data_IF_924777355600
#
_entry.id   IF_924777355600
#
_cell.length_a   1.000
_cell.length_b   1.000
_cell.length_c   1.000
_cell.angle_alpha   90.00
_cell.angle_beta   90.00
_cell.angle_gamma   90.00
#
_symmetry.space_group_name_H-M   'P 1'
#
loop_
_entity.id
_entity.type
_entity.pdbx_description
1 polymer ?
#
# COMPACT_ATOMS: atom_id res chain seq x y z
N UNK A 1 -14.10 -40.74 56.95
CA UNK A 1 -15.44 -40.81 58.44
C UNK A 1 -16.57 -40.25 57.41
N UNK A 2 -17.31 -40.99 57.22
CA UNK A 2 -18.94 -40.73 56.79
C UNK A 2 -18.94 -40.00 56.34
N UNK A 3 -19.40 -40.19 54.89
CA UNK A 3 -21.70 -40.62 54.57
C UNK A 3 -22.14 -39.46 54.84
N UNK A 4 -22.95 -39.15 54.03
CA UNK A 4 -24.52 -39.49 53.93
C UNK A 4 -24.91 -38.54 52.70
N UNK A 5 -25.93 -39.39 51.73
CA UNK A 5 -26.95 -39.46 50.89
C UNK A 5 -28.07 -38.78 51.25
N UNK A 6 -28.95 -38.36 50.40
CA UNK A 6 -30.44 -38.61 49.88
C UNK A 6 -31.12 -37.75 49.31
N UNK A 7 -31.15 -38.54 47.86
CA UNK A 7 -32.73 -38.42 47.28
C UNK A 7 -33.77 -37.32 47.01
N UNK A 8 -33.73 -37.28 45.65
CA UNK A 8 -34.99 -37.95 45.11
C UNK A 8 -36.09 -36.83 44.85
N UNK A 9 -36.79 -36.58 43.94
CA UNK A 9 -38.05 -35.73 43.45
C UNK A 9 -38.48 -36.06 42.30
N UNK A 10 -38.83 -37.14 41.12
CA UNK A 10 -39.43 -37.48 40.35
C UNK A 10 -40.80 -36.51 40.31
N UNK A 11 -41.69 -35.88 39.54
CA UNK A 11 -43.03 -36.58 38.49
C UNK A 11 -43.17 -35.43 37.93
N UNK A 12 -44.83 -35.98 36.96
CA UNK A 12 -44.49 -36.12 35.49
C UNK A 12 -45.39 -35.28 34.46
N UNK A 13 -45.82 -35.79 33.01
CA UNK A 13 -46.26 -35.20 32.52
C UNK A 13 -47.68 -35.06 32.31
N UNK A 14 -48.27 -34.27 31.71
CA UNK A 14 -49.64 -33.92 30.84
C UNK A 14 -49.39 -32.64 29.60
N UNK A 15 -49.92 -32.69 28.45
CA UNK A 15 -50.58 -33.56 27.80
C UNK A 15 -50.78 -32.34 26.40
N UNK A 16 -51.14 -33.60 25.17
CA UNK A 16 -51.55 -32.82 24.15
C UNK A 16 -53.25 -32.86 24.34
N UNK A 17 -53.71 -31.88 23.56
CA UNK A 17 -54.21 -32.10 21.76
C UNK A 17 -54.47 -31.31 20.87
N UNK A 18 -54.92 -31.74 19.72
CA UNK A 18 -55.68 -31.23 18.81
C UNK A 18 -54.97 -30.76 17.77
N UNK A 19 -55.40 -31.02 16.34
CA UNK A 19 -55.24 -30.76 15.43
C UNK A 19 -55.85 -30.03 14.82
N UNK A 20 -55.77 -29.23 13.30
CA UNK A 20 -56.37 -28.16 12.85
C UNK A 20 -55.78 -28.32 11.00
N UNK A 21 -56.46 -29.07 10.48
CA UNK A 21 -56.17 -29.15 8.88
C UNK A 21 -56.24 -27.30 8.40
N UNK A 22 -55.22 -27.06 7.92
CA UNK A 22 -55.41 -26.31 6.65
C UNK A 22 -54.37 -26.47 5.81
N UNK A 23 -55.16 -26.59 4.50
CA UNK A 23 -54.78 -26.49 3.08
C UNK A 23 -53.18 -26.14 2.42
N UNK A 24 -52.95 -27.15 1.32
CA UNK A 24 -51.68 -26.83 0.33
C UNK A 24 -52.05 -25.90 -0.72
N UNK A 25 -51.61 -24.74 -0.67
CA UNK A 25 -51.31 -24.49 -1.64
C UNK A 25 -49.64 -24.46 -2.80
N UNK A 26 -49.86 -24.83 -3.90
CA UNK A 26 -48.37 -24.78 -4.63
C UNK A 26 -47.78 -24.03 -4.53
N UNK A 27 -46.52 -24.05 -4.58
CA UNK A 27 -45.94 -22.80 -4.43
C UNK A 27 -44.74 -23.27 -5.57
N UNK A 28 -44.41 -21.95 -6.37
CA UNK A 28 -43.71 -21.82 -7.63
C UNK A 28 -42.27 -22.87 -7.40
N UNK A 29 -41.36 -22.73 -8.03
CA UNK A 29 -39.96 -23.26 -8.39
C UNK A 29 -39.12 -22.38 -8.10
N UNK A 30 -38.37 -22.41 -6.78
CA UNK A 30 -37.55 -21.68 -6.67
C UNK A 30 -36.38 -22.06 -7.85
N UNK A 31 -35.36 -20.45 -8.53
CA UNK A 31 -34.73 -20.72 -9.35
C UNK A 31 -33.26 -21.35 -8.66
N UNK A 32 -32.44 -22.61 -8.89
CA UNK A 32 -31.58 -23.25 -8.69
C UNK A 32 -30.40 -22.18 -8.94
N UNK A 33 -29.84 -21.41 -8.19
CA UNK A 33 -28.40 -20.72 -8.05
C UNK A 33 -27.77 -22.03 -7.65
N UNK A 34 -26.18 -21.53 -8.44
CA UNK A 34 -25.22 -22.57 -8.20
C UNK A 34 -24.41 -21.91 -6.85
N UNK A 35 -23.42 -22.64 -6.10
CA UNK A 35 -23.02 -22.63 -4.98
C UNK A 35 -21.77 -21.24 -5.25
N UNK A 36 -21.94 -20.97 -5.94
CA UNK A 36 -21.32 -19.63 -6.72
C UNK A 36 -21.60 -18.03 -6.36
N UNK A 37 -23.16 -18.30 -6.07
CA UNK A 37 -24.33 -16.98 -5.95
C UNK A 37 -24.17 -16.51 -4.59
N UNK A 38 -23.90 -17.98 -3.78
CA UNK A 38 -24.45 -17.91 -2.24
C UNK A 38 -23.17 -17.13 -1.49
N UNK A 39 -21.94 -17.94 -1.98
CA UNK A 39 -21.09 -16.62 -0.98
C UNK A 39 -20.75 -15.46 -1.68
N UNK A 40 -21.45 -14.76 -2.74
CA UNK A 40 -21.08 -13.12 -3.33
C UNK A 40 -22.48 -12.63 -2.38
N UNK A 41 -23.56 -13.24 -2.51
CA UNK A 41 -24.73 -12.79 -1.95
C UNK A 41 -24.78 -12.76 0.10
N UNK A 42 -23.65 -13.70 0.32
CA UNK A 42 -23.84 -13.70 1.93
C UNK A 42 -22.67 -12.10 2.12
N UNK A 43 -21.36 -11.70 1.68
CA UNK A 43 -20.98 -10.90 1.93
C UNK A 43 -21.43 -9.32 0.88
N UNK A 44 -22.19 -9.28 0.18
CA UNK A 44 -23.16 -8.37 -0.25
C UNK A 44 -24.31 -7.57 0.37
N UNK A 45 -24.70 -8.06 1.45
CA UNK A 45 -25.48 -7.48 2.52
C UNK A 45 -25.14 -6.32 3.65
N UNK A 46 -24.30 -5.22 2.52
CA UNK A 46 -24.65 -4.46 3.39
C UNK A 46 -26.00 -3.52 3.56
N UNK A 47 -26.17 -3.27 5.13
CA UNK A 47 -27.73 -2.56 5.48
C UNK A 47 -27.55 -1.20 4.92
N UNK A 48 -28.12 -1.02 3.85
CA UNK A 48 -28.37 1.10 3.65
C UNK A 48 -28.26 1.69 5.30
N UNK A 49 -27.22 2.47 5.11
CA UNK A 49 -27.21 3.46 6.47
C UNK A 49 -28.33 4.70 6.45
N UNK A 50 -29.07 4.00 7.63
CA UNK A 50 -30.46 5.55 7.71
C UNK A 50 -29.94 6.47 7.76
N UNK A 51 -29.80 7.78 6.82
CA UNK A 51 -29.63 9.01 7.01
C UNK A 51 -29.91 9.75 8.13
N UNK A 52 -29.00 10.27 9.58
CA UNK A 52 -29.28 10.61 10.87
C UNK A 52 -29.23 12.20 9.86
N UNK A 53 -30.00 12.63 9.99
CA UNK A 53 -29.77 14.20 10.03
C UNK A 53 -28.75 14.65 11.07
N UNK A 54 -27.52 14.70 11.06
CA UNK A 54 -26.75 15.97 12.14
C UNK A 54 -26.86 17.28 11.42
N UNK A 55 -27.55 17.31 12.92
CA UNK A 55 -27.12 19.31 12.85
C UNK A 55 -26.12 19.36 12.45
N UNK A 56 -25.60 20.33 11.01
CA UNK A 56 -24.48 21.23 10.82
C UNK A 56 -24.19 21.49 12.05
N UNK A 57 -23.23 21.54 13.09
CA UNK A 57 -22.87 22.54 14.28
C UNK A 57 -21.53 23.20 13.39
N UNK A 58 -21.79 24.35 13.24
CA UNK A 58 -20.62 25.06 12.17
C UNK A 58 -19.51 24.91 13.02
N UNK A 59 -18.25 24.31 12.83
CA UNK A 59 -17.36 24.33 12.81
C UNK A 59 -16.27 25.41 13.14
N UNK A 60 -16.02 26.24 13.79
CA UNK A 60 -15.12 27.12 13.55
C UNK A 60 -13.91 27.15 12.76
N UNK A 61 -13.70 27.72 11.37
CA UNK A 61 -12.45 27.77 10.64
C UNK A 61 -11.00 27.29 11.69
N UNK A 62 -10.49 26.07 11.60
CA UNK A 62 -9.30 26.17 11.66
C UNK A 62 -8.35 27.24 11.53
N UNK A 63 -7.32 27.48 12.19
CA UNK A 63 -6.67 28.76 11.25
C UNK A 63 -6.06 28.72 10.34
N UNK A 64 -6.43 29.33 9.10
CA UNK A 64 -5.66 29.19 7.97
C UNK A 64 -4.40 29.44 8.16
N UNK A 65 -3.59 27.80 8.32
CA UNK A 65 -2.25 28.36 7.93
C UNK A 65 -1.81 28.58 6.55
N UNK A 66 -2.41 29.64 5.67
CA UNK A 66 -1.92 29.90 4.58
C UNK A 66 0.05 29.62 4.49
N UNK A 67 0.29 28.31 3.82
CA UNK A 67 1.30 28.04 3.55
C UNK A 67 1.41 29.27 2.72
N UNK A 68 2.50 30.10 3.08
CA UNK A 68 2.99 31.20 1.62
C UNK A 68 2.74 30.82 0.82
N UNK A 69 2.38 31.07 -0.68
CA UNK A 69 2.23 29.81 -1.47
C UNK A 69 3.81 30.24 -2.01
N UNK A 70 4.63 29.54 -2.14
CA UNK A 70 5.94 29.69 -2.71
C UNK A 70 5.32 29.50 -4.18
N UNK A 71 5.41 30.38 -4.86
CA UNK A 71 5.64 29.87 -6.49
C UNK A 71 6.57 29.26 -6.46
N UNK A 72 5.84 28.38 -8.27
CA UNK A 72 6.99 27.32 -8.51
C UNK A 72 8.07 27.78 -8.99
N UNK A 73 8.90 27.28 -9.07
CA UNK A 73 10.38 28.11 -10.06
C UNK A 73 9.82 28.04 -11.44
N UNK A 74 9.88 29.33 -12.46
CA UNK A 74 10.06 29.16 -13.18
C UNK A 74 11.05 28.86 -14.44
N UNK A 75 10.93 27.38 -14.87
CA UNK A 75 11.81 27.10 -15.88
C UNK A 75 12.01 27.01 -17.03
N UNK A 76 13.09 27.21 -17.64
CA UNK A 76 13.90 27.33 -19.25
C UNK A 76 14.35 26.24 -19.74
N UNK A 77 14.73 26.22 -21.14
CA UNK A 77 15.49 25.14 -21.83
C UNK A 77 14.64 23.99 -22.11
N UNK A 78 14.72 23.28 -22.97
CA UNK A 78 14.13 22.00 -23.54
C UNK A 78 13.47 21.03 -22.43
N UNK A 79 12.54 20.49 -22.85
CA UNK A 79 11.73 19.44 -22.06
C UNK A 79 12.62 18.03 -22.26
N UNK A 80 12.89 17.24 -21.33
CA UNK A 80 13.64 16.06 -21.36
C UNK A 80 12.46 15.17 -22.09
N UNK A 81 13.21 14.00 -22.83
CA UNK A 81 12.92 13.09 -23.50
C UNK A 81 11.51 12.22 -23.07
N UNK A 82 10.82 11.72 -23.26
CA UNK A 82 9.96 10.53 -22.70
C UNK A 82 9.78 9.56 -23.72
N UNK A 83 9.11 8.32 -22.55
CA UNK A 83 9.00 7.18 -22.80
C UNK A 83 7.75 6.51 -21.91
N UNK A 84 6.61 7.07 -23.00
CA UNK A 84 5.32 6.51 -22.32
C UNK A 84 4.44 6.29 -23.21
N UNK A 85 3.20 5.04 -23.44
CA UNK A 85 2.87 4.44 -21.56
C UNK A 85 3.79 3.21 -21.35
N UNK A 86 4.53 3.63 -19.89
CA UNK A 86 5.19 2.33 -20.10
C UNK A 86 4.30 1.60 -18.49
N UNK A 87 4.29 -0.08 -18.76
CA UNK A 87 3.92 -1.01 -18.14
C UNK A 87 5.15 -1.68 -17.01
N UNK A 88 5.12 -1.08 -15.98
CA UNK A 88 6.45 -2.08 -15.19
C UNK A 88 5.78 -2.83 -14.62
N UNK A 89 5.83 -4.40 -13.96
CA UNK A 89 6.09 -5.36 -14.06
C UNK A 89 6.86 -5.57 -12.82
N UNK A 90 6.15 -5.61 -11.66
CA UNK A 90 7.54 -6.31 -10.29
C UNK A 90 6.65 -7.83 -10.85
N UNK A 91 7.97 -8.17 -10.36
CA UNK A 91 7.89 -10.11 -10.48
C UNK A 91 8.04 -10.26 -9.27
N UNK A 92 7.92 -11.87 -9.14
CA UNK A 92 7.51 -11.86 -7.90
C UNK A 92 9.16 -12.22 -7.19
N UNK A 93 9.22 -11.14 -6.08
CA UNK A 93 10.35 -11.56 -5.38
C UNK A 93 10.32 -11.78 -3.81
N UNK A 94 10.93 -13.17 -3.88
CA UNK A 94 11.30 -13.54 -2.08
C UNK A 94 9.79 -14.18 -2.16
N UNK A 95 9.06 -13.93 -1.15
CA UNK A 95 7.86 -13.95 0.11
C UNK A 95 6.89 -13.65 -0.45
N UNK A 96 6.56 -12.72 -1.70
CA UNK A 96 5.52 -12.12 -1.69
C UNK A 96 4.80 -12.66 -3.35
N UNK A 97 3.82 -13.06 -3.01
CA UNK A 97 3.02 -13.63 -4.66
C UNK A 97 1.76 -12.96 -4.87
N UNK A 98 1.30 -12.39 -6.15
CA UNK A 98 -0.14 -12.15 -6.08
C UNK A 98 -0.34 -13.32 -6.77
N UNK A 99 -1.51 -14.37 -6.04
CA UNK A 99 -1.40 -15.76 -6.22
C UNK A 99 -2.47 -15.71 -7.69
N UNK A 100 -4.12 -14.95 -7.32
CA UNK A 100 -5.29 -14.59 -8.42
C UNK A 100 -5.81 -12.90 -7.96
N UNK A 101 -6.64 -12.62 -8.81
CA UNK A 101 -7.89 -11.70 -8.47
C UNK A 101 -8.82 -11.64 -9.31
N UNK A 102 -9.70 -11.09 -8.67
CA UNK A 102 -11.25 -10.74 -9.29
C UNK A 102 -11.93 -10.34 -8.54
N UNK A 103 -13.82 -10.63 -8.92
CA UNK A 103 -14.96 -9.78 -7.72
C UNK A 103 -14.17 -8.71 -7.46
N UNK A 104 -13.30 -7.85 -7.24
CA UNK A 104 -13.38 -6.49 -6.84
C UNK A 104 -12.10 -7.39 -5.31
N UNK A 105 -11.56 -8.24 -5.45
CA UNK A 105 -10.38 -8.49 -4.43
C UNK A 105 -9.20 -9.01 -5.12
N UNK A 106 -8.30 -9.47 -4.33
CA UNK A 106 -7.18 -10.49 -4.58
C UNK A 106 -6.67 -10.91 -3.75
N UNK A 107 -6.26 -12.68 -3.73
CA UNK A 107 -5.54 -13.41 -3.26
C UNK A 107 -4.27 -13.02 -3.60
N UNK A 108 -3.57 -13.21 -2.34
CA UNK A 108 -2.01 -12.82 -2.11
C UNK A 108 -1.26 -13.73 -1.22
N UNK A 109 -0.06 -14.19 -1.56
CA UNK A 109 0.72 -15.08 -0.47
C UNK A 109 1.83 -13.96 0.21
N UNK A 110 2.06 -13.81 1.51
CA UNK A 110 2.79 -13.39 2.07
C UNK A 110 4.07 -13.85 2.82
N UNK A 111 4.87 -14.88 2.62
CA UNK A 111 5.47 -15.83 3.60
C UNK A 111 4.61 -16.96 3.40
N UNK A 112 4.21 -17.35 4.85
CA UNK A 112 3.25 -19.00 5.23
C UNK A 112 1.96 -18.40 5.03
N UNK A 113 1.57 -17.17 4.57
CA UNK A 113 -0.04 -16.97 4.73
C UNK A 113 -0.45 -16.27 3.80
N UNK A 114 -1.66 -16.71 2.77
CA UNK A 114 -1.99 -16.51 1.95
C UNK A 114 -3.54 -15.51 2.74
N UNK A 115 -3.48 -14.06 2.30
CA UNK A 115 -4.69 -13.10 2.55
C UNK A 115 -5.31 -12.67 1.31
N UNK A 116 -6.81 -12.89 1.56
CA UNK A 116 -7.73 -12.40 0.86
C UNK A 116 -8.04 -10.80 1.32
N UNK A 117 -8.08 -9.21 0.03
CA UNK A 117 -8.09 -8.04 0.68
C UNK A 117 -8.62 -7.10 -0.46
N UNK A 118 -9.09 -6.10 -0.62
CA UNK A 118 -10.26 -5.60 -1.62
C UNK A 118 -9.23 -4.84 -2.46
N UNK A 119 -9.80 -5.54 -3.83
CA UNK A 119 -9.04 -4.69 -4.79
C UNK A 119 -9.94 -4.42 -5.76
N UNK A 120 -10.40 -2.70 -5.89
CA UNK A 120 -11.13 -2.30 -7.00
C UNK A 120 -10.81 -2.74 -8.23
N UNK A 121 -9.80 -2.59 -8.47
CA UNK A 121 -9.37 -2.81 -10.11
C UNK A 121 -9.65 -4.09 -10.80
N UNK A 122 -9.65 -5.16 -9.86
CA UNK A 122 -9.68 -6.36 -10.31
C UNK A 122 -11.35 -6.60 -10.86
N UNK A 123 -11.70 -6.02 -11.96
CA UNK A 123 -13.21 -6.02 -12.40
C UNK A 123 -13.54 -7.75 -13.13
N UNK A 124 -12.72 -8.71 -12.77
CA UNK A 124 -12.89 -9.73 -13.70
C UNK A 124 -13.33 -11.08 -12.82
N UNK A 125 -13.50 -12.21 -13.11
CA UNK A 125 -13.89 -13.30 -12.00
C UNK A 125 -12.57 -13.81 -11.81
N UNK A 126 -12.19 -14.66 -10.85
CA UNK A 126 -10.99 -15.04 -10.26
C UNK A 126 -11.14 -16.43 -10.93
N UNK A 127 -9.51 -16.88 -11.55
CA UNK A 127 -9.16 -17.97 -11.85
C UNK A 127 -9.31 -19.26 -11.16
N UNK A 128 -9.27 -19.26 -9.84
CA UNK A 128 -9.12 -20.46 -8.88
C UNK A 128 -10.19 -20.44 -8.28
N UNK A 129 -10.76 -21.33 -7.84
CA UNK A 129 -12.02 -22.04 -7.41
C UNK A 129 -11.88 -21.31 -6.32
N UNK A 130 -13.42 -21.16 -5.80
CA UNK A 130 -14.04 -21.05 -3.76
C UNK A 130 -13.55 -21.41 -3.19
N UNK A 131 -13.16 -22.63 -3.20
CA UNK A 131 -12.67 -23.59 -2.45
C UNK A 131 -10.99 -22.71 -1.67
N UNK A 132 -10.20 -22.51 -3.31
CA UNK A 132 -9.02 -22.19 -3.22
C UNK A 132 -8.54 -20.76 -2.25
N UNK A 133 -9.82 -20.13 -2.54
CA UNK A 133 -10.08 -18.34 -1.54
C UNK A 133 -10.42 -18.35 -0.21
N UNK A 134 -11.41 -19.58 0.04
CA UNK A 134 -11.65 -19.90 1.29
C UNK A 134 -10.72 -20.47 2.20
N UNK A 135 -9.44 -20.86 1.89
CA UNK A 135 -8.25 -21.72 2.04
C UNK A 135 -7.26 -20.34 2.62
N UNK A 136 -7.65 -19.09 2.44
CA UNK A 136 -7.00 -18.32 2.91
C UNK A 136 -6.66 -17.76 4.33
N UNK A 137 -5.57 -18.00 5.09
CA UNK A 137 -5.42 -17.81 6.76
C UNK A 137 -6.10 -16.27 6.82
N UNK A 138 -5.99 -15.18 6.51
CA UNK A 138 -6.46 -14.22 6.61
C UNK A 138 -7.40 -13.10 5.84
N UNK A 139 -8.70 -12.60 5.91
CA UNK A 139 -9.28 -11.69 5.16
C UNK A 139 -9.21 -10.66 5.92
N UNK A 140 -8.67 -9.69 5.17
CA UNK A 140 -9.51 -8.10 5.30
C UNK A 140 -10.79 -7.73 4.62
N UNK A 141 -11.33 -7.25 5.98
CA UNK A 141 -13.07 -6.77 5.89
C UNK A 141 -13.01 -5.35 6.00
N UNK A 142 -13.01 -4.39 4.82
CA UNK A 142 -12.97 -3.08 5.49
C UNK A 142 -13.57 -2.68 4.17
N UNK A 143 -13.69 -1.31 3.98
CA UNK A 143 -14.18 -0.29 3.20
C UNK A 143 -13.19 -0.13 1.98
N UNK A 144 -13.70 -0.49 0.38
CA UNK A 144 -12.52 -0.19 -0.31
C UNK A 144 -12.29 1.59 -0.48
N UNK A 145 -13.02 2.18 0.19
CA UNK A 145 -12.36 3.75 0.40
C UNK A 145 -10.87 4.19 0.71
N UNK A 146 -10.85 4.80 0.82
CA UNK A 146 -9.18 5.34 0.51
C UNK A 146 -8.47 5.48 1.97
N UNK A 147 -9.42 5.14 3.03
CA UNK A 147 -8.55 5.72 4.41
C UNK A 147 -8.27 4.05 4.56
N UNK A 148 -8.32 3.28 3.55
CA UNK A 148 -8.02 1.66 4.06
C UNK A 148 -8.31 1.04 5.55
N UNK A 149 -9.10 1.61 6.27
CA UNK A 149 -9.16 0.97 7.52
C UNK A 149 -10.17 0.00 7.59
N UNK A 150 -10.14 -1.38 8.71
CA UNK A 150 -10.83 -2.29 8.46
C UNK A 150 -10.58 -3.17 9.09
N UNK A 151 -10.52 -4.83 9.81
CA UNK A 151 -10.38 -5.75 9.91
C UNK A 151 -9.97 -6.87 9.90
N UNK A 152 -8.73 -7.76 10.34
CA UNK A 152 -8.64 -8.99 9.63
C UNK A 152 -9.41 -10.16 10.21
N UNK A 153 -10.10 -10.74 9.91
CA UNK A 153 -10.92 -12.20 9.98
C UNK A 153 -9.98 -12.95 9.56
N UNK A 154 -9.28 -14.03 10.61
CA UNK A 154 -8.80 -15.44 10.80
C UNK A 154 -10.05 -16.31 10.66
N UNK A 155 -10.55 -16.49 9.39
CA UNK A 155 -11.23 -17.50 9.41
C UNK A 155 -10.71 -19.29 10.15
N UNK A 156 -9.25 -19.57 10.21
CA UNK A 156 -9.10 -20.81 10.47
C UNK A 156 -8.71 -20.73 12.11
N UNK A 157 -7.75 -20.34 12.51
CA UNK A 157 -7.08 -19.51 13.82
C UNK A 157 -6.42 -18.31 13.87
N UNK A 158 -6.47 -18.29 15.24
CA UNK A 158 -5.98 -16.84 15.29
C UNK A 158 -3.87 -16.82 15.08
N UNK A 159 -3.61 -15.66 14.05
CA UNK A 159 -2.17 -15.50 13.56
C UNK A 159 -1.39 -14.74 14.28
N UNK A 160 -0.66 -15.20 14.82
CA UNK A 160 0.00 -13.64 15.29
C UNK A 160 0.12 -12.09 14.25
N UNK A 161 0.33 -11.38 15.53
CA UNK A 161 0.40 -9.69 14.85
C UNK A 161 1.55 -9.85 14.00
N UNK A 162 2.83 -10.57 13.68
CA UNK A 162 3.42 -10.23 13.13
C UNK A 162 4.22 -11.18 12.55
N UNK A 163 4.85 -11.39 11.50
CA UNK A 163 5.69 -12.86 11.04
C UNK A 163 7.17 -12.39 9.98
N UNK A 164 7.99 -12.89 10.02
CA UNK A 164 9.08 -12.60 8.99
C UNK A 164 8.74 -12.74 7.64
N UNK A 165 9.48 -11.49 6.59
CA UNK A 165 9.33 -12.06 5.44
C UNK A 165 10.87 -11.89 4.81
N UNK A 166 10.80 -12.34 3.56
CA UNK A 166 12.46 -11.71 2.72
C UNK A 166 12.34 -11.61 1.52
N UNK A 167 12.57 -10.31 1.67
CA UNK A 167 12.30 -9.78 -0.20
C UNK A 167 13.54 -9.09 -0.50
N UNK A 168 14.41 -9.20 -1.77
CA UNK A 168 15.47 -8.86 -2.33
C UNK A 168 16.63 -8.77 -1.26
N UNK A 169 17.00 -9.81 -0.56
CA UNK A 169 17.91 -9.90 0.22
C UNK A 169 17.38 -9.28 2.09
N UNK A 170 16.34 -8.69 1.95
CA UNK A 170 15.76 -7.40 3.59
C UNK A 170 15.22 -8.92 3.83
N UNK A 171 15.41 -8.59 5.04
CA UNK A 171 14.27 -9.30 6.13
C UNK A 171 13.70 -8.28 6.65
N UNK A 172 11.92 -8.53 7.16
CA UNK A 172 11.06 -7.29 7.48
C UNK A 172 10.40 -8.32 7.83
N UNK A 173 9.11 -7.29 8.81
CA UNK A 173 8.24 -7.96 9.29
C UNK A 173 6.93 -7.85 8.67
N UNK A 174 6.04 -8.35 8.08
CA UNK A 174 4.60 -8.31 7.91
C UNK A 174 3.65 -7.97 9.15
N UNK A 175 2.97 -7.33 8.98
CA UNK A 175 2.18 -7.22 10.59
C UNK A 175 0.69 -7.05 9.57
N UNK A 176 -0.26 -7.64 10.42
CA UNK A 176 -1.29 -7.32 10.50
C UNK A 176 -2.21 -5.96 11.54
N UNK A 177 -2.31 -4.94 10.42
CA UNK A 177 -3.05 -3.60 11.55
C UNK A 177 -4.08 -3.31 10.90
N UNK A 178 -4.64 -2.26 11.51
CA UNK A 178 -5.93 -1.57 11.62
C UNK A 178 -6.25 -1.48 9.76
N UNK A 179 -5.36 -1.21 9.19
CA UNK A 179 -5.74 -1.12 7.60
C UNK A 179 -4.77 -2.29 7.09
N UNK A 180 -5.49 -2.46 5.22
CA UNK A 180 -5.01 -3.32 4.51
C UNK A 180 -3.44 -3.37 4.33
N UNK A 181 -2.74 -2.22 4.55
CA UNK A 181 -1.02 -2.89 4.74
C UNK A 181 -0.91 -3.68 5.36
N UNK A 182 0.46 -4.09 5.01
CA UNK A 182 0.69 -5.62 5.79
C UNK A 182 2.34 -5.10 6.11
N UNK A 183 3.08 -3.70 5.71
CA UNK A 183 4.56 -3.25 6.14
C UNK A 183 5.00 -2.75 4.76
N UNK A 184 4.61 -3.41 3.45
CA UNK A 184 4.98 -2.96 2.09
C UNK A 184 4.31 -3.25 0.97
N UNK A 185 4.74 -2.58 -0.35
CA UNK A 185 4.08 -2.08 -1.31
C UNK A 185 4.66 -2.88 -2.43
N UNK A 186 4.25 -4.12 -3.06
CA UNK A 186 4.56 -5.03 -3.70
C UNK A 186 5.18 -4.74 -4.73
N UNK A 187 4.48 -3.71 -5.88
CA UNK A 187 4.36 -3.14 -6.88
C UNK A 187 5.01 -2.36 -7.30
N UNK A 188 6.19 -1.63 -5.64
CA UNK A 188 7.27 -0.64 -5.89
C UNK A 188 8.32 -1.32 -5.78
N UNK A 189 8.28 -2.89 -6.14
CA UNK A 189 9.66 -4.14 -5.97
C UNK A 189 10.51 -3.50 -7.46
N UNK A 190 9.94 -3.30 -8.51
CA UNK A 190 10.53 -2.62 -9.99
C UNK A 190 11.21 -1.56 -9.67
N UNK A 191 10.65 -0.60 -8.90
CA UNK A 191 11.69 0.52 -8.56
C UNK A 191 12.22 0.25 -7.22
N UNK A 192 12.35 -0.14 -6.55
CA UNK A 192 13.55 -0.79 -5.76
C UNK A 192 14.67 -1.78 -6.33
N UNK A 193 14.41 -2.60 -6.74
CA UNK A 193 15.62 -3.18 -7.82
C UNK A 193 16.18 -2.10 -9.11
N UNK A 194 15.54 -1.08 -9.46
CA UNK A 194 15.85 -0.40 -10.26
C UNK A 194 17.03 0.70 -9.59
N UNK A 195 16.67 0.95 -8.05
CA UNK A 195 17.51 1.67 -7.05
C UNK A 195 18.61 0.68 -7.16
N UNK A 196 18.31 -0.35 -6.63
CA UNK A 196 19.50 -1.47 -6.26
C UNK A 196 20.71 -1.04 -7.65
N UNK A 197 19.92 -1.23 -8.69
CA UNK A 197 21.07 -1.83 -9.58
C UNK A 197 21.63 0.06 -10.31
N UNK A 198 21.24 0.65 -9.85
CA UNK A 198 21.89 2.47 -9.81
C UNK A 198 23.15 2.31 -8.88
N UNK A 199 22.44 2.02 -7.91
CA UNK A 199 23.74 2.05 -6.16
C UNK A 199 24.63 1.17 -6.62
N UNK A 200 24.53 -0.15 -7.11
CA UNK A 200 25.51 -0.78 -7.49
C UNK A 200 26.60 -0.57 -8.47
N UNK A 201 25.58 -0.19 -10.01
CA UNK A 201 26.66 0.27 -10.89
C UNK A 201 27.59 1.79 -10.61
N UNK A 202 26.92 2.19 -9.33
CA UNK A 202 28.02 3.36 -8.98
C UNK A 202 28.88 3.05 -8.03
N UNK A 203 28.50 2.16 -7.27
CA UNK A 203 29.48 1.77 -6.08
C UNK A 203 30.76 0.99 -7.04
N UNK A 204 30.32 0.09 -8.28
CA UNK A 204 31.48 -0.02 -9.25
C UNK A 204 32.54 0.54 -9.55
N UNK A 205 32.25 1.83 -10.10
CA UNK A 205 33.07 2.83 -9.89
C UNK A 205 33.36 3.57 -9.21
N UNK A 206 33.07 3.22 -8.08
CA UNK A 206 34.04 4.33 -6.60
C UNK A 206 33.35 5.17 -6.31
N UNK A 207 31.90 4.90 -6.29
CA UNK A 207 30.93 6.49 -6.21
C UNK A 207 29.72 6.13 -5.19
N UNK A 208 29.74 6.55 -3.97
CA UNK A 208 28.72 6.37 -2.86
C UNK A 208 27.47 7.39 -3.02
N UNK A 209 26.58 6.68 -3.75
CA UNK A 209 25.06 7.63 -4.39
C UNK A 209 24.34 7.83 -2.41
N UNK A 210 23.56 8.97 -2.78
CA UNK A 210 23.03 9.99 -1.58
C UNK A 210 21.62 9.35 -1.84
N UNK A 211 20.81 8.63 -1.16
CA UNK A 211 19.50 8.41 -1.50
C UNK A 211 18.47 9.14 -0.61
N UNK A 212 17.36 9.80 -0.94
CA UNK A 212 16.14 10.38 0.08
C UNK A 212 14.95 9.30 -0.91
N UNK A 213 14.29 9.20 0.59
CA UNK A 213 13.03 8.53 0.35
C UNK A 213 12.36 8.90 1.27
N UNK A 214 11.36 9.69 0.74
CA UNK A 214 10.13 10.45 1.28
C UNK A 214 8.90 9.58 1.00
N UNK A 215 7.97 10.02 2.48
CA UNK A 215 6.79 8.93 2.67
C UNK A 215 7.24 7.40 2.84
N UNK A 216 8.46 7.43 3.58
CA UNK A 216 9.28 5.89 3.15
C UNK A 216 8.48 4.55 4.11
N UNK A 217 7.64 4.82 4.92
CA UNK A 217 6.76 4.02 5.32
C UNK A 217 7.34 2.79 6.75
N UNK A 218 7.67 1.56 6.25
CA UNK A 218 8.20 0.98 7.04
C UNK A 218 9.79 0.22 6.48
N UNK A 219 10.54 1.72 5.31
CA UNK A 219 11.87 1.56 5.12
C UNK A 219 12.45 0.37 4.49
N UNK A 220 11.59 -0.68 3.78
CA UNK A 220 12.02 -1.60 2.86
C UNK A 220 12.45 -1.12 1.88
N UNK A 221 11.88 0.15 1.04
CA UNK A 221 13.13 0.72 -0.18
C UNK A 221 14.04 1.34 0.46
N UNK A 222 14.82 1.81 1.61
CA UNK A 222 15.86 2.17 2.25
C UNK A 222 16.03 1.08 2.59
N UNK A 223 15.85 -0.21 3.52
CA UNK A 223 16.87 -1.11 3.62
C UNK A 223 17.41 -1.65 2.11
N UNK A 224 16.87 -1.62 1.11
CA UNK A 224 17.38 -2.73 0.03
C UNK A 224 18.50 -1.42 -0.61
N UNK A 225 18.46 0.05 -0.61
CA UNK A 225 19.57 1.01 -1.27
C UNK A 225 20.57 0.58 -0.49
N UNK A 226 20.06 0.74 0.85
CA UNK A 226 21.22 0.77 1.56
C UNK A 226 22.45 -0.25 1.52
N UNK A 227 21.87 -1.84 1.87
CA UNK A 227 21.95 -2.74 1.36
C UNK A 227 23.29 -2.90 0.33
N UNK A 228 22.76 -2.36 -0.92
CA UNK A 228 23.16 -2.16 -2.09
C UNK A 228 24.89 -1.27 -2.23
N UNK A 229 24.79 0.05 -1.07
CA UNK A 229 25.53 0.85 -0.43
C UNK A 229 25.64 2.08 -0.23
N UNK A 230 24.58 2.53 -0.66
CA UNK A 230 24.19 3.69 -0.54
C UNK A 230 23.64 4.26 0.42
N UNK A 231 24.30 5.90 1.04
CA UNK A 231 23.69 6.83 2.06
C UNK A 231 22.36 6.77 2.14
N UNK A 232 21.65 6.55 2.85
CA UNK A 232 19.92 6.86 2.96
C UNK A 232 19.57 7.86 4.07
N UNK A 233 18.59 8.58 3.52
CA UNK A 233 17.69 9.29 4.34
C UNK A 233 16.50 9.24 4.21
N UNK A 234 16.20 8.74 5.05
CA UNK A 234 14.77 8.28 4.97
C UNK A 234 13.67 9.60 5.53
N UNK A 235 12.31 9.38 5.31
CA UNK A 235 11.14 10.51 6.27
C UNK A 235 10.01 9.69 5.95
N UNK A 236 10.13 9.59 7.17
CA UNK A 236 7.67 9.64 7.00
C UNK A 236 7.45 10.20 8.37
N UNK A 237 6.60 10.52 8.10
CA UNK A 237 5.23 11.85 9.40
C UNK A 237 4.79 10.13 10.75
N UNK A 238 5.16 9.30 10.23
CA UNK A 238 4.47 8.15 11.42
C UNK A 238 5.83 8.11 12.34
N UNK A 239 5.68 7.89 13.60
CA UNK A 239 6.73 7.38 14.38
C UNK A 239 6.54 5.86 14.60
N UNK A 240 5.32 5.45 14.14
CA UNK A 240 4.96 3.80 14.41
C UNK A 240 6.00 3.48 13.18
N UNK A 241 5.95 3.83 11.97
CA UNK A 241 6.53 3.75 10.70
C UNK A 241 7.74 3.59 11.35
N UNK A 242 8.23 4.64 11.75
CA UNK A 242 9.80 4.59 11.66
C UNK A 242 10.14 3.94 12.58
N UNK A 243 9.44 3.32 14.01
CA UNK A 243 9.83 2.22 14.94
C UNK A 243 10.11 1.08 13.96
N UNK A 244 8.63 0.57 13.07
CA UNK A 244 8.72 -0.56 12.27
C UNK A 244 10.25 -0.86 11.35
N UNK A 245 10.45 0.66 10.68
CA UNK A 245 11.53 0.49 10.43
C UNK A 245 12.60 0.62 10.69
N UNK A 246 13.01 1.11 11.72
CA UNK A 246 14.23 0.15 12.36
C UNK A 246 14.19 -0.89 13.52
N UNK A 247 13.35 -1.90 13.29
CA UNK A 247 12.84 -3.26 13.81
C UNK A 247 13.61 -3.74 12.48
N UNK A 248 12.69 -3.69 11.17
CA UNK A 248 13.74 -4.13 9.78
C UNK A 248 14.73 -4.10 9.76
N UNK A 249 15.50 -2.86 10.25
CA UNK A 249 17.15 -2.78 10.09
C UNK A 249 17.59 -3.68 10.62
N UNK A 250 17.19 -4.12 11.83
CA UNK A 250 17.78 -5.08 12.66
C UNK A 250 17.64 -6.45 12.37
N UNK A 251 16.41 -6.76 12.31
CA UNK A 251 16.27 -7.88 11.36
C UNK A 251 17.62 -8.37 10.11
N UNK A 252 16.83 -7.61 9.30
CA UNK A 252 18.17 -7.82 8.05
C UNK A 252 19.48 -7.32 8.42
N UNK A 253 19.54 -6.85 9.72
CA UNK A 253 21.49 -6.93 10.35
C UNK A 253 22.20 -5.92 9.40
N UNK A 254 21.59 -4.91 9.15
CA UNK A 254 21.75 -3.38 8.74
C UNK A 254 22.14 -2.59 9.79
N UNK A 255 21.97 -2.95 11.19
CA UNK A 255 22.35 -1.69 12.02
C UNK A 255 24.06 -0.74 11.60
N UNK A 256 24.78 -1.42 10.94
CA UNK A 256 25.65 -0.57 10.84
C UNK A 256 25.75 0.40 9.53
N UNK A 257 25.02 0.54 8.55
CA UNK A 257 24.14 0.84 7.60
C UNK A 257 24.18 2.16 7.77
N UNK A 258 24.40 2.82 6.81
CA UNK A 258 24.23 4.42 6.66
C UNK A 258 22.78 4.87 6.39
N UNK A 259 22.04 4.46 7.39
CA UNK A 259 20.69 5.16 7.35
C UNK A 259 19.98 6.19 8.62
N UNK A 260 19.57 7.48 7.86
CA UNK A 260 19.43 8.75 8.73
C UNK A 260 17.70 8.51 9.08
N UNK A 261 17.29 7.88 10.17
CA UNK A 261 15.78 7.95 10.08
C UNK A 261 15.36 9.32 10.59
N UNK A 262 14.55 9.75 9.98
CA UNK A 262 14.00 10.99 10.21
C UNK A 262 12.45 10.54 10.26
N UNK A 263 11.56 11.26 11.89
CA UNK A 263 9.82 11.34 11.73
C UNK A 263 9.92 12.40 11.84
N UNK A 264 9.55 13.36 10.32
CA UNK A 264 8.90 14.61 9.90
C UNK A 264 8.03 14.51 8.98
N UNK A 265 7.15 15.41 8.86
CA UNK A 265 6.48 16.09 7.82
C UNK A 265 7.68 15.57 6.32
N UNK A 266 6.92 15.89 5.28
CA UNK A 266 8.13 15.19 3.91
C UNK A 266 8.47 16.93 3.35
N UNK A 267 7.25 17.67 3.31
CA UNK A 267 7.53 19.35 2.95
C UNK A 267 8.11 20.12 3.29
N UNK A 268 8.02 19.72 5.17
CA UNK A 268 8.79 20.73 5.99
C UNK A 268 10.23 20.17 6.36
N UNK A 269 10.70 18.80 5.77
CA UNK A 269 11.72 18.12 5.83
C UNK A 269 13.03 18.82 4.34
N UNK A 270 12.18 18.87 3.43
CA UNK A 270 12.80 18.96 2.15
C UNK A 270 12.99 20.38 2.21
N UNK A 271 12.08 21.47 2.16
CA UNK A 271 11.93 22.76 2.82
C UNK A 271 13.52 23.06 3.38
N UNK A 272 13.64 22.32 4.54
CA UNK A 272 15.00 22.67 5.13
C UNK A 272 15.71 22.15 4.66
N UNK A 273 15.85 21.04 4.04
CA UNK A 273 17.19 20.66 3.26
C UNK A 273 17.48 21.45 2.37
N UNK A 274 16.36 21.84 1.50
CA UNK A 274 16.95 23.14 0.56
C UNK A 274 17.61 24.28 1.00
N UNK A 275 17.23 24.87 1.96
CA UNK A 275 17.99 25.86 2.98
C UNK A 275 19.22 25.86 3.31
N UNK A 276 19.32 24.67 3.60
CA UNK A 276 20.87 23.98 3.78
C UNK A 276 21.90 23.55 2.29
N UNK A 277 21.20 23.34 1.42
CA UNK A 277 22.14 23.00 0.37
C UNK A 277 22.55 21.93 0.28
N UNK A 278 21.68 20.96 0.92
CA UNK A 278 21.99 19.32 0.69
C UNK A 278 21.35 18.65 -0.54
N UNK A 279 22.23 17.96 -0.61
CA UNK A 279 21.86 17.49 -2.24
C UNK A 279 22.01 16.42 -2.09
N UNK A 280 21.15 14.90 -3.21
CA UNK A 280 20.98 13.88 -3.13
C UNK A 280 20.93 13.33 -4.54
N UNK A 281 21.41 11.98 -4.78
CA UNK A 281 21.91 11.78 -6.42
C UNK A 281 20.28 10.67 -6.79
N UNK A 282 19.52 10.36 -5.54
CA UNK A 282 18.31 9.71 -5.82
C UNK A 282 17.08 9.87 -5.23
N UNK A 283 15.67 10.56 -5.48
CA UNK A 283 14.80 10.94 -4.22
C UNK A 283 13.76 9.89 -4.88
N UNK A 284 13.18 9.36 -3.78
CA UNK A 284 12.11 8.12 -4.06
C UNK A 284 10.68 8.96 -3.21
N UNK A 285 9.70 9.17 -3.93
CA UNK A 285 8.77 9.60 -3.21
C UNK A 285 7.53 8.82 -3.79
N UNK A 286 6.50 8.77 -2.48
CA UNK A 286 5.24 8.12 -2.69
C UNK A 286 4.16 8.76 -1.63
N UNK A 287 4.17 9.94 -2.16
CA UNK A 287 2.75 10.96 -1.16
C UNK A 287 1.68 9.94 -1.19
N UNK A 288 1.12 10.20 0.05
CA UNK A 288 -0.45 9.38 0.40
C UNK A 288 -1.81 10.33 -0.62
N UNK A 289 -2.49 10.27 -0.84
CA UNK A 289 -3.31 11.41 -1.19
C UNK A 289 -3.88 12.32 -0.36
N UNK A 290 -4.21 11.94 0.97
CA UNK A 290 -3.99 13.10 2.23
C UNK A 290 -3.12 12.05 3.57
N UNK A 291 -2.27 13.07 3.85
CA UNK A 291 -1.63 12.74 5.84
C UNK A 291 -1.63 13.60 6.00
N UNK A 292 -1.07 13.73 7.31
CA UNK A 292 -1.14 14.30 8.68
C UNK A 292 0.31 14.25 8.71
N UNK A 293 1.16 15.49 9.46
CA UNK A 293 2.37 15.57 9.89
C UNK A 293 2.71 15.35 11.00
N UNK A 294 3.28 14.92 12.03
CA UNK A 294 3.39 14.57 13.39
C UNK A 294 2.99 15.68 14.41
N UNK A 295 2.93 17.00 13.81
CA UNK A 295 2.32 18.48 14.62
C UNK A 295 1.49 19.07 13.84
N UNK A 296 0.87 18.09 13.27
CA UNK A 296 -0.72 18.52 12.49
C UNK A 296 -0.72 19.15 11.46
N UNK A 297 0.60 19.06 10.53
CA UNK A 297 0.37 20.06 9.25
C UNK A 297 -0.37 19.01 8.28
N UNK A 298 -1.10 19.76 7.48
CA UNK A 298 -1.96 18.21 6.05
C UNK A 298 -0.88 18.79 4.93
N UNK A 299 -1.19 17.24 4.40
CA UNK A 299 -0.67 17.00 3.36
C UNK A 299 -1.94 16.62 2.04
N UNK A 300 -2.06 17.49 1.30
CA UNK A 300 -2.89 16.65 0.33
C UNK A 300 -2.43 16.65 -1.65
N UNK A 301 -2.46 15.84 -1.54
CA UNK A 301 -1.75 15.11 -3.51
C UNK A 301 -1.48 16.61 -4.22
N UNK A 302 -2.84 16.81 -4.20
CA UNK A 302 -3.03 17.48 -5.77
C UNK A 302 -2.62 19.07 -4.96
N UNK A 303 -2.96 19.71 -3.88
CA UNK A 303 -2.01 20.91 -3.79
C UNK A 303 -0.82 20.82 -3.50
N UNK A 304 -0.26 19.93 -3.05
CA UNK A 304 1.37 19.56 -2.64
C UNK A 304 2.17 19.11 -3.16
N UNK A 305 1.88 18.51 -4.65
CA UNK A 305 2.80 17.51 -5.27
C UNK A 305 3.59 18.73 -6.05
N UNK A 306 2.86 19.73 -7.08
CA UNK A 306 4.11 20.92 -7.61
C UNK A 306 5.09 21.27 -6.73
N UNK A 307 4.56 21.62 -5.48
CA UNK A 307 5.69 22.23 -4.82
C UNK A 307 6.68 21.21 -4.32
N UNK A 308 6.02 20.44 -3.88
CA UNK A 308 7.21 19.74 -3.56
C UNK A 308 8.25 18.78 -4.55
N UNK A 309 7.46 17.77 -5.81
CA UNK A 309 8.75 18.38 -6.90
C UNK A 309 9.29 19.23 -7.43
N UNK A 310 9.11 20.70 -7.40
CA UNK A 310 10.08 21.83 -7.64
C UNK A 310 11.31 21.58 -6.75
N UNK A 311 10.71 21.40 -5.14
CA UNK A 311 11.63 21.55 -4.34
C UNK A 311 12.69 20.36 -4.59
N UNK A 312 11.93 19.38 -4.56
CA UNK A 312 12.81 17.74 -4.86
C UNK A 312 13.85 17.80 -5.86
N UNK A 313 13.50 18.71 -7.06
CA UNK A 313 14.90 19.57 -8.08
C UNK A 313 15.55 20.00 -7.69
N UNK A 314 15.24 20.84 -6.51
CA UNK A 314 16.57 21.44 -6.13
C UNK A 314 17.67 21.14 -5.34
N UNK A 315 17.11 19.96 -4.86
CA UNK A 315 17.72 19.01 -4.06
C UNK A 315 18.58 17.53 -4.78
N UNK A 316 18.39 17.81 -5.76
CA UNK A 316 19.27 16.95 -7.19
C UNK A 316 20.44 17.24 -6.95
N UNK A 317 21.45 16.11 -6.84
CA UNK A 317 23.25 16.57 -7.59
C UNK A 317 23.36 16.63 -8.30
N UNK A 318 24.43 17.71 -8.72
CA UNK A 318 25.00 17.73 -10.26
C UNK A 318 24.74 16.56 -11.58
N UNK A 319 25.04 15.14 -10.43
CA UNK A 319 25.42 14.27 -10.94
C UNK A 319 24.31 13.19 -10.44
N UNK A 320 22.96 14.03 -10.32
CA UNK A 320 21.99 12.99 -10.04
C UNK A 320 21.40 12.11 -11.43
N UNK A 321 21.02 10.87 -10.45
CA UNK A 321 20.56 9.42 -11.47
C UNK A 321 19.12 9.67 -11.66
N UNK A 322 18.55 10.07 -10.22
CA UNK A 322 16.80 9.98 -10.79
C UNK A 322 15.95 10.76 -9.61
N UNK A 323 14.78 11.19 -9.70
CA UNK A 323 13.80 11.31 -9.13
C UNK A 323 11.96 10.02 -9.34
N UNK A 324 12.32 9.67 -8.70
CA UNK A 324 11.04 8.98 -8.97
C UNK A 324 9.82 8.97 -7.91
N UNK A 325 8.34 9.70 -9.26
CA UNK A 325 7.21 9.36 -7.90
C UNK A 325 5.95 8.21 -8.12
N UNK A 326 5.64 7.67 -7.31
CA UNK A 326 4.53 6.77 -7.51
C UNK A 326 3.21 7.48 -6.92
N UNK A 327 2.31 7.24 -7.32
CA UNK A 327 1.14 7.47 -6.94
C UNK A 327 -0.19 6.24 -7.11
N UNK A 328 -0.36 6.18 -5.33
CA UNK A 328 -1.35 5.17 -5.62
C UNK A 328 -2.83 5.66 -5.60
N UNK A 329 -3.76 4.97 -6.17
CA UNK A 329 -5.28 5.16 -5.26
C UNK A 329 -5.62 6.56 -6.10
N UNK A 330 -4.73 7.14 -6.89
CA UNK A 330 -5.62 8.75 -7.29
C UNK A 330 -6.80 8.37 -8.45
N UNK A 331 -7.48 9.56 -8.44
CA UNK A 331 -8.25 9.68 -9.94
C UNK A 331 -7.63 10.93 -10.64
N UNK A 332 -6.84 10.69 -11.19
CA UNK A 332 -6.45 11.11 -12.16
C UNK A 332 -5.42 9.95 -13.38
N UNK A 333 -5.41 10.52 -14.51
CA UNK A 333 -4.44 9.80 -15.39
C UNK A 333 -3.02 10.16 -15.15
N UNK A 334 -2.45 9.52 -15.72
CA UNK A 334 -1.11 9.07 -15.41
C UNK A 334 -0.38 10.40 -16.37
N UNK A 335 -1.18 10.78 -17.44
CA UNK A 335 -0.63 11.75 -17.64
C UNK A 335 -0.09 13.29 -17.28
N UNK A 336 -1.23 13.11 -16.12
CA UNK A 336 -1.57 14.68 -15.28
C UNK A 336 0.48 14.56 -14.14
N UNK A 337 0.54 13.58 -13.89
CA UNK A 337 1.44 13.37 -13.14
C UNK A 337 2.98 13.24 -14.15
N UNK A 338 2.84 12.73 -15.51
CA UNK A 338 3.85 12.92 -16.28
C UNK A 338 4.11 14.58 -16.58
N UNK A 339 3.25 15.07 -17.26
CA UNK A 339 3.45 16.70 -17.37
C UNK A 339 4.01 17.15 -16.38
N UNK A 340 3.25 16.93 -14.90
CA UNK A 340 3.76 17.57 -14.19
C UNK A 340 4.96 17.42 -13.64
N UNK A 341 5.86 16.10 -13.71
CA UNK A 341 7.40 15.66 -13.76
C UNK A 341 7.85 16.73 -15.11
N UNK A 342 7.64 16.65 -15.77
CA UNK A 342 8.34 16.37 -17.55
C UNK A 342 8.39 17.97 -17.35
N UNK A 343 7.51 19.10 -16.69
CA UNK A 343 7.52 20.58 -16.30
C UNK A 343 8.67 21.02 -15.34
N UNK A 344 8.65 19.88 -14.01
CA UNK A 344 9.34 20.42 -13.29
C UNK A 344 10.94 19.79 -13.73
N UNK A 345 11.07 19.15 -14.68
CA UNK A 345 12.44 18.60 -15.31
C UNK A 345 13.09 19.37 -16.47
N UNK A 346 12.27 20.35 -16.75
CA UNK A 346 12.74 21.20 -17.83
C UNK A 346 13.79 21.61 -17.94
N UNK A 347 14.72 21.47 -18.53
CA UNK A 347 16.34 21.81 -19.21
C UNK A 347 16.99 21.35 -18.08
N UNK A 348 16.87 19.63 -17.58
CA UNK A 348 17.53 19.00 -16.79
C UNK A 348 18.08 18.11 -17.62
N UNK A 349 17.74 17.86 -18.78
CA UNK A 349 17.82 17.00 -20.08
C UNK A 349 17.39 15.73 -19.20
N UNK A 350 17.92 14.13 -19.89
CA UNK A 350 17.34 13.19 -19.09
C UNK A 350 15.93 12.98 -20.28
N UNK A 351 15.27 11.73 -19.38
CA UNK A 351 13.81 11.29 -19.78
C UNK A 351 13.23 10.79 -18.70
N UNK A 352 12.06 11.26 -19.34
CA UNK A 352 10.47 10.81 -18.35
C UNK A 352 10.03 9.87 -18.69
N UNK A 353 9.62 8.83 -17.78
CA UNK A 353 9.41 7.26 -17.72
C UNK A 353 8.14 7.30 -16.88
N UNK A 354 6.45 7.25 -17.56
CA UNK A 354 5.70 6.69 -16.77
C UNK A 354 4.70 6.33 -17.09
N UNK A 355 3.60 5.82 -16.28
CA UNK A 355 2.91 4.58 -16.70
C UNK A 355 2.21 3.77 -15.33
N UNK A 356 1.96 2.80 -15.88
CA UNK A 356 1.39 1.90 -14.60
C UNK A 356 2.62 0.94 -13.95
N UNK A 357 2.32 0.92 -12.58
CA UNK A 357 3.02 -0.55 -11.98
C UNK A 357 1.99 -1.17 -11.90
N UNK A 358 1.85 -2.81 -12.27
CA UNK A 358 1.35 -3.85 -12.14
C UNK A 358 2.19 -5.25 -11.31
N UNK A 359 0.78 -6.04 -10.99
CA UNK A 359 1.58 -7.13 -10.63
C UNK A 359 1.04 -8.51 -11.23
N UNK A 360 1.65 -9.31 -11.21
CA UNK A 360 1.34 -10.48 -12.26
C UNK A 360 0.91 -11.34 -11.17
N UNK A 361 -0.47 -12.40 -11.50
CA UNK A 361 -1.03 -13.44 -11.30
C UNK A 361 -0.02 -14.18 -11.20
N UNK A 362 0.32 -15.04 -10.39
CA UNK A 362 1.13 -16.80 -10.23
C UNK A 362 0.61 -18.17 -9.84
N UNK A 363 -0.80 -17.40 -9.59
CA UNK A 363 -1.29 -19.27 -9.67
C UNK A 363 -0.85 -19.92 -8.10
N UNK A 364 -0.95 -20.70 -7.82
CA UNK A 364 -0.29 -21.59 -6.60
C UNK A 364 0.80 -21.80 -6.99
N UNK A 365 1.52 -22.20 -8.17
CA UNK A 365 2.85 -23.00 -8.49
C UNK A 365 3.77 -21.67 -8.21
N UNK A 366 3.35 -20.48 -7.85
CA UNK A 366 4.35 -18.99 -8.16
C UNK A 366 5.02 -19.02 -9.44
N UNK A 367 4.50 -19.28 -10.93
CA UNK A 367 4.96 -19.40 -12.09
C UNK A 367 3.39 -17.82 -12.50
N UNK A 368 4.67 -17.15 -13.06
CA UNK A 368 3.93 -15.40 -13.83
C UNK A 368 3.55 -15.88 -15.05
N UNK A 369 2.25 -16.42 -15.39
CA UNK A 369 1.24 -16.34 -16.04
C UNK A 369 -0.44 -16.42 -16.08
N UNK A 370 -0.44 -15.19 -15.19
CA UNK A 370 -1.91 -14.92 -15.07
C UNK A 370 -2.20 -13.42 -15.37
N UNK A 371 -3.18 -12.86 -15.18
CA UNK A 371 -3.22 -11.44 -15.42
C UNK A 371 -2.41 -10.62 -14.91
N UNK A 372 -2.17 -9.09 -15.46
CA UNK A 372 -1.65 -8.37 -14.75
C UNK A 372 -2.78 -7.50 -13.98
N UNK A 373 -2.54 -7.20 -13.00
CA UNK A 373 -3.41 -6.06 -12.10
C UNK A 373 -2.62 -4.97 -12.07
N UNK A 374 -3.23 -3.87 -12.50
CA UNK A 374 -2.96 -2.51 -12.17
C UNK A 374 -3.04 -2.20 -11.01
N UNK A 375 -1.82 -1.35 -10.25
CA UNK A 375 -1.94 -1.10 -8.86
C UNK A 375 -1.81 0.62 -8.23
N UNK A 376 -0.58 1.04 -9.22
CA UNK A 376 -0.32 2.26 -8.99
C UNK A 376 0.25 3.21 -10.23
N UNK A 377 0.27 4.52 -10.30
CA UNK A 377 0.55 5.24 -11.10
C UNK A 377 2.28 5.74 -10.72
N UNK A 378 2.91 6.00 -11.83
CA UNK A 378 4.16 6.44 -11.71
C UNK A 378 4.71 7.34 -13.07
N UNK A 379 5.53 8.25 -12.34
CA UNK A 379 6.28 9.20 -13.03
C UNK A 379 7.43 9.21 -12.48
N UNK A 380 9.32 9.12 -13.59
CA UNK A 380 10.20 8.51 -13.17
C UNK A 380 11.24 9.45 -14.11
N UNK A 381 12.14 10.13 -13.42
CA UNK A 381 12.94 10.85 -14.13
C UNK A 381 14.09 10.35 -14.07
N UNK A 382 14.72 9.76 -15.12
CA UNK A 382 16.20 9.30 -15.25
C UNK A 382 17.54 10.27 -16.24
N UNK A 383 18.25 10.37 -15.33
CA UNK A 383 19.75 11.58 -16.04
C UNK A 383 20.03 9.98 -17.33
N UNK A 384 20.69 11.41 -17.96
CA UNK A 384 21.31 10.76 -19.38
C UNK A 384 22.64 10.01 -19.01
#
# INVERSE_FOLDING_TARGET
>A
LKNREKRSGQKPPRGAPHAGDRKTSPGKPKPSGGPQQAWAAEHAKVKEPRVREQSVREQKPAPEQAASARPLMARTGDLPKENVPLILESKNAGDFHLVDSGNGLKLEKYGPYHVVRPEAQALWQPSLSSEIWQRAEAVFTGNTDEDGMGRWKFPREALGETWPLTLLEIDFLGRFTAFRHMGFFPEQIVHWLWVKDRVEEAKAKGRTLKVLNLFGYTGVASLVAAAAGAEVTHVDASKKAIGWARENQALSRLDKAPIRWICEDAMKFILREERRGSTYDIILTDPPKFGRGPNGEVWELFEHLPLMLDVCRELLSKNAVGLVLTAYSIRASFYSIHELMRETMRGAGGTIESGELVLRETGLDGENRGRALSTSLFSRWVSQ
#
